data_IF_852814059613
#
_entry.id   IF_852814059613
#
_cell.length_a   1.000
_cell.length_b   1.000
_cell.length_c   1.000
_cell.angle_alpha   90.00
_cell.angle_beta   90.00
_cell.angle_gamma   90.00
#
_symmetry.space_group_name_H-M   'P 1'
#
loop_
_entity.id
_entity.type
_entity.pdbx_description
1 polymer ?
#
# COMPACT_ATOMS: atom_id res chain seq x y z
N UNK A 1 15.04 -6.85 15.75
CA UNK A 1 16.07 -5.67 16.89
C UNK A 1 16.86 -7.06 18.00
N UNK A 2 16.17 -7.81 18.47
CA UNK A 2 16.75 -9.16 19.59
C UNK A 2 17.68 -9.76 18.65
N UNK A 3 17.46 -10.57 17.24
CA UNK A 3 18.48 -11.20 16.40
C UNK A 3 19.69 -10.13 16.29
N UNK A 4 19.79 -8.63 16.09
CA UNK A 4 21.06 -8.19 16.04
C UNK A 4 21.47 -7.61 17.05
N UNK A 5 20.66 -8.08 18.77
CA UNK A 5 21.44 -7.99 19.99
C UNK A 5 21.10 -6.68 20.26
N UNK A 6 20.31 -5.01 19.97
CA UNK A 6 19.74 -4.43 19.85
C UNK A 6 18.26 -4.31 21.09
N UNK A 7 18.71 -3.29 21.96
CA UNK A 7 17.60 -2.69 22.74
C UNK A 7 15.98 -2.37 22.39
N UNK A 8 15.09 -3.66 22.48
CA UNK A 8 13.98 -3.82 22.00
C UNK A 8 12.75 -3.33 23.35
N UNK A 9 13.43 -2.74 24.46
CA UNK A 9 12.05 -2.79 25.44
C UNK A 9 11.44 -1.93 24.28
N UNK A 10 12.36 -0.62 24.49
CA UNK A 10 10.52 0.55 23.96
C UNK A 10 10.02 -0.06 22.83
N UNK A 11 10.32 -0.92 22.08
CA UNK A 11 9.47 -1.09 20.69
C UNK A 11 8.35 -2.31 21.68
N UNK A 12 8.67 -3.35 22.32
CA UNK A 12 7.99 -4.44 22.82
C UNK A 12 6.77 -3.14 23.77
N UNK A 13 7.35 -2.44 24.46
CA UNK A 13 6.36 -1.14 25.01
C UNK A 13 5.12 -0.69 24.42
N UNK A 14 5.41 -0.22 23.46
CA UNK A 14 5.05 0.65 22.98
C UNK A 14 4.08 -0.48 21.72
N UNK A 15 4.14 -1.77 21.36
CA UNK A 15 3.74 -2.60 20.86
C UNK A 15 2.58 -3.12 21.77
N UNK A 16 2.86 -3.22 22.96
CA UNK A 16 1.95 -3.52 23.44
C UNK A 16 0.26 -2.97 23.90
N UNK A 17 1.32 -1.63 23.86
CA UNK A 17 0.01 0.06 24.23
C UNK A 17 -0.79 0.09 22.71
N UNK A 18 -0.43 -0.72 21.42
CA UNK A 18 -1.27 -0.78 20.83
C UNK A 18 -0.58 0.19 19.51
N UNK A 19 0.48 1.19 19.83
CA UNK A 19 0.94 2.14 19.12
C UNK A 19 2.34 1.20 18.23
N UNK A 20 1.52 0.78 17.04
CA UNK A 20 2.18 -0.09 15.91
C UNK A 20 3.52 0.70 15.09
N UNK A 21 3.03 2.52 15.05
CA UNK A 21 3.53 3.09 14.18
C UNK A 21 5.25 3.98 14.78
N UNK A 22 4.67 4.23 16.28
CA UNK A 22 5.89 4.14 17.19
C UNK A 22 7.02 3.17 17.81
N UNK A 23 6.50 2.38 17.77
CA UNK A 23 7.44 0.89 17.97
C UNK A 23 8.09 0.61 16.59
N UNK A 24 7.63 0.77 15.60
CA UNK A 24 8.81 0.72 14.21
C UNK A 24 9.72 2.19 13.89
N UNK A 25 8.82 3.16 14.35
CA UNK A 25 10.22 4.12 14.68
C UNK A 25 11.20 3.66 15.40
N UNK A 26 10.80 3.42 16.39
CA UNK A 26 11.89 3.24 17.74
C UNK A 26 12.87 1.59 16.90
N UNK A 27 12.20 0.84 16.29
CA UNK A 27 13.18 -0.07 15.76
C UNK A 27 13.81 0.75 14.17
N UNK A 28 13.48 1.06 13.88
CA UNK A 28 13.99 1.65 12.53
C UNK A 28 15.16 3.06 13.03
N UNK A 29 14.87 3.43 14.09
CA UNK A 29 15.77 4.54 14.45
C UNK A 29 17.10 3.65 15.10
N UNK A 30 17.05 2.53 15.07
CA UNK A 30 18.52 1.47 15.30
C UNK A 30 18.89 0.87 14.19
N UNK A 31 18.12 0.62 13.60
CA UNK A 31 18.18 -0.42 12.07
C UNK A 31 18.91 0.41 11.25
N UNK A 32 19.84 -0.49 10.55
CA UNK A 32 20.73 -0.14 8.96
C UNK A 32 19.73 -0.40 8.20
N UNK A 33 19.86 0.31 7.05
CA UNK A 33 19.09 -0.24 5.35
C UNK A 33 18.93 -0.90 5.41
N UNK A 34 20.54 -1.82 5.60
CA UNK A 34 20.19 -3.33 5.12
C UNK A 34 19.38 -3.97 6.08
N UNK A 35 19.31 -3.76 7.26
CA UNK A 35 18.92 -4.63 8.14
C UNK A 35 17.26 -4.25 7.92
N UNK A 36 16.52 -3.04 8.02
CA UNK A 36 15.38 -3.09 7.50
C UNK A 36 14.77 -3.95 6.06
N UNK A 37 15.89 -4.32 5.40
CA UNK A 37 15.76 -4.37 3.67
C UNK A 37 15.35 -6.15 4.06
N UNK A 38 16.40 -6.67 4.67
CA UNK A 38 15.99 -8.02 5.68
C UNK A 38 15.14 -8.44 6.19
N UNK A 39 14.79 -7.59 7.46
CA UNK A 39 13.51 -7.33 7.81
C UNK A 39 12.20 -7.39 7.16
N UNK A 40 11.92 -6.66 6.23
CA UNK A 40 10.81 -6.34 5.19
C UNK A 40 10.97 -7.77 4.33
N UNK A 41 11.69 -8.17 3.76
CA UNK A 41 11.87 -9.61 2.58
C UNK A 41 11.57 -10.66 3.38
N UNK A 42 12.14 -11.14 4.76
CA UNK A 42 11.50 -11.91 5.22
C UNK A 42 10.30 -12.10 6.10
N UNK A 43 10.00 -10.67 6.40
CA UNK A 43 8.34 -10.65 6.91
C UNK A 43 7.70 -11.04 5.75
N UNK A 44 7.94 -10.43 4.56
CA UNK A 44 7.15 -10.63 3.26
C UNK A 44 6.97 -12.05 2.72
N UNK A 45 8.01 -13.07 3.55
CA UNK A 45 8.64 -14.22 2.60
C UNK A 45 8.83 -13.80 1.37
N UNK A 46 9.72 -12.84 0.72
CA UNK A 46 9.83 -12.49 -0.16
C UNK A 46 10.73 -13.37 -1.57
N UNK A 47 10.42 -13.64 -2.63
CA UNK A 47 10.77 -14.62 -3.39
C UNK A 47 10.44 -16.02 -3.01
N UNK A 48 10.13 -16.50 -1.73
CA UNK A 48 9.68 -17.93 -1.29
C UNK A 48 8.11 -17.38 -1.50
N UNK A 49 7.39 -16.91 -1.02
CA UNK A 49 5.97 -16.81 -1.08
C UNK A 49 5.41 -17.18 -2.63
N UNK A 50 4.32 -18.04 -2.70
CA UNK A 50 4.21 -17.88 -3.82
C UNK A 50 2.42 -17.20 -4.08
N UNK A 51 2.38 -16.61 -5.21
CA UNK A 51 0.58 -16.63 -5.33
C UNK A 51 -0.31 -17.51 -4.64
N UNK A 52 -1.24 -17.08 -4.05
CA UNK A 52 -2.82 -17.80 -3.56
C UNK A 52 -3.67 -17.95 -4.54
N UNK A 53 -4.75 -18.81 -4.61
CA UNK A 53 -5.86 -18.62 -5.46
C UNK A 53 -6.75 -17.29 -5.91
N UNK A 54 -6.28 -16.63 -4.49
CA UNK A 54 -6.73 -14.94 -4.53
C UNK A 54 -6.21 -14.17 -5.21
N UNK A 55 -4.61 -14.52 -5.22
CA UNK A 55 -3.80 -13.46 -6.31
C UNK A 55 -4.49 -14.20 -7.96
N UNK A 56 -4.84 -15.12 -8.12
CA UNK A 56 -5.61 -15.68 -9.69
C UNK A 56 -6.55 -15.13 -9.68
N UNK A 57 -7.44 -15.14 -9.43
CA UNK A 57 -8.86 -14.27 -9.02
C UNK A 57 -8.95 -13.43 -9.13
N UNK A 58 -7.64 -12.36 -8.62
CA UNK A 58 -7.77 -10.95 -8.69
C UNK A 58 -7.33 -10.21 -10.21
N UNK A 59 -6.34 -11.48 -10.90
CA UNK A 59 -5.31 -10.84 -11.67
C UNK A 59 -6.67 -11.40 -13.07
N UNK A 60 -7.64 -12.68 -13.18
CA UNK A 60 -8.23 -13.26 -14.22
C UNK A 60 -9.69 -12.24 -14.11
N UNK A 61 -10.09 -11.39 -12.64
CA UNK A 61 -10.73 -10.56 -13.18
C UNK A 61 -11.04 -9.73 -14.14
N UNK A 62 -9.36 -9.26 -14.68
CA UNK A 62 -9.29 -8.00 -15.66
C UNK A 62 -9.04 -6.91 -15.17
N UNK A 63 -8.78 -6.57 -13.82
CA UNK A 63 -8.10 -5.14 -13.81
C UNK A 63 -7.09 -5.08 -14.84
N UNK A 64 -6.71 -3.69 -15.09
CA UNK A 64 -5.92 -3.15 -16.18
C UNK A 64 -4.48 -2.44 -15.01
N UNK A 65 -4.75 -2.72 -14.45
CA UNK A 65 -3.91 -1.38 -13.20
C UNK A 65 -4.19 -2.05 -11.86
N UNK A 66 -3.11 -2.00 -10.87
CA UNK A 66 -2.81 -2.55 -9.61
C UNK A 66 -2.36 -1.11 -8.65
N UNK A 67 -3.07 -1.07 -7.71
CA UNK A 67 -2.64 -0.38 -6.35
C UNK A 67 -2.56 -1.19 -5.50
N UNK A 68 -1.16 -1.38 -4.85
CA UNK A 68 -1.36 -2.06 -3.26
C UNK A 68 -0.25 -1.12 -2.19
N UNK A 69 -0.47 -1.33 -1.08
CA UNK A 69 0.37 -0.97 0.34
C UNK A 69 0.66 -1.94 0.56
N UNK A 70 1.21 -3.78 -0.03
CA UNK A 70 1.77 -5.05 0.34
C UNK A 70 3.35 -4.38 -0.11
N UNK A 71 4.10 -4.87 0.58
CA UNK A 71 6.03 -4.95 0.11
C UNK A 71 6.20 -6.15 -0.69
N UNK A 72 5.33 -6.84 -0.43
CA UNK A 72 5.49 -8.55 -1.55
C UNK A 72 5.18 -7.98 -2.81
N UNK A 73 5.67 -9.44 -3.55
CA UNK A 73 5.89 -9.39 -5.28
C UNK A 73 4.91 -10.35 -5.65
N UNK A 74 3.35 -10.73 -4.43
CA UNK A 74 2.84 -11.86 -5.35
C UNK A 74 1.44 -11.35 -6.23
N UNK A 75 1.23 -9.93 -6.40
CA UNK A 75 0.43 -9.50 -7.33
C UNK A 75 1.18 -9.89 -8.85
N UNK A 76 2.63 -9.19 -9.10
CA UNK A 76 3.73 -9.17 -9.94
C UNK A 76 3.92 -10.81 -10.25
N UNK A 77 3.86 -11.67 -9.47
CA UNK A 77 4.26 -13.05 -9.47
C UNK A 77 3.19 -13.57 -10.18
N UNK A 78 1.81 -13.57 -9.43
CA UNK A 78 0.94 -13.73 -10.35
C UNK A 78 0.36 -13.06 -11.90
N UNK A 79 0.83 -11.81 -12.18
CA UNK A 79 0.34 -11.59 -13.85
C UNK A 79 1.25 -12.47 -14.76
N UNK A 80 2.55 -12.22 -14.32
CA UNK A 80 3.48 -13.48 -15.08
C UNK A 80 3.09 -14.81 -15.29
N UNK A 81 2.52 -15.53 -13.90
CA UNK A 81 2.02 -16.84 -13.96
C UNK A 81 0.57 -17.08 -14.80
N UNK A 82 -0.41 -15.98 -14.73
CA UNK A 82 -1.77 -16.12 -14.77
C UNK A 82 -2.14 -15.49 -16.06
N UNK A 83 -1.15 -14.39 -16.28
CA UNK A 83 -1.60 -13.21 -17.48
C UNK A 83 -0.35 -12.92 -18.65
N UNK A 84 0.24 -14.01 -18.83
CA UNK A 84 1.79 -13.66 -19.61
C UNK A 84 1.91 -13.17 -20.75
N UNK A 85 0.48 -13.10 -21.16
CA UNK A 85 0.12 -12.44 -22.83
C UNK A 85 -0.13 -10.58 -22.48
N UNK A 86 0.33 -10.58 -21.31
CA UNK A 86 -0.46 -8.99 -20.85
C UNK A 86 0.89 -8.11 -20.00
N UNK A 87 0.95 -6.97 -20.64
CA UNK A 87 2.20 -6.43 -20.50
C UNK A 87 1.89 -5.68 -19.17
N UNK A 88 2.66 -5.89 -18.44
CA UNK A 88 2.58 -4.63 -17.32
C UNK A 88 4.45 -4.11 -16.80
N UNK A 89 3.89 -2.74 -16.92
CA UNK A 89 5.63 -1.72 -16.45
C UNK A 89 6.10 -2.46 -14.85
N UNK A 90 7.22 -2.60 -14.59
CA UNK A 90 7.93 -2.74 -13.39
C UNK A 90 6.86 -1.58 -12.02
N UNK A 91 6.93 -2.35 -10.79
CA UNK A 91 6.49 -1.47 -9.66
C UNK A 91 7.25 0.02 -9.59
N UNK A 92 5.78 0.57 -10.05
CA UNK A 92 6.02 2.05 -9.70
C UNK A 92 6.22 2.27 -7.73
N UNK A 93 6.87 3.28 -7.35
CA UNK A 93 6.81 3.09 -5.62
C UNK A 93 7.07 4.67 -5.33
N UNK A 94 7.31 5.00 -4.15
CA UNK A 94 7.00 6.31 -3.99
C UNK A 94 8.48 7.28 -4.20
N UNK A 95 9.44 6.12 -4.67
CA UNK A 95 11.06 6.82 -4.85
C UNK A 95 11.07 7.19 -6.79
N UNK A 96 9.62 7.05 -7.24
CA UNK A 96 9.77 6.51 -8.75
C UNK A 96 9.05 8.26 -9.30
N UNK A 97 9.71 9.23 -8.98
CA UNK A 97 9.14 10.34 -9.66
C UNK A 97 8.38 10.67 -10.55
N UNK A 98 9.36 10.33 -11.49
CA UNK A 98 9.44 10.11 -13.29
C UNK A 98 7.50 9.30 -13.51
N UNK A 99 7.96 8.32 -13.36
CA UNK A 99 7.04 7.35 -13.25
C UNK A 99 5.83 7.56 -12.80
N UNK A 100 5.72 8.06 -11.66
CA UNK A 100 4.32 8.29 -10.88
C UNK A 100 3.48 9.22 -11.87
N UNK A 101 4.67 10.12 -12.38
CA UNK A 101 3.65 11.37 -12.88
C UNK A 101 3.06 10.43 -14.61
N UNK A 102 3.28 9.14 -15.05
CA UNK A 102 3.00 8.83 -15.79
C UNK A 102 1.62 7.57 -15.67
N UNK A 103 1.90 7.49 -14.48
CA UNK A 103 1.08 6.69 -13.43
C UNK A 103 -0.57 7.37 -13.60
N UNK A 104 -0.13 8.80 -12.53
CA UNK A 104 -1.73 9.41 -12.43
C UNK A 104 -2.13 10.16 -13.76
N UNK A 105 -1.50 9.45 -14.83
CA UNK A 105 -2.43 10.28 -16.00
C UNK A 105 -3.56 9.07 -16.65
N UNK A 106 -4.53 9.65 -16.37
CA UNK A 106 -6.22 9.03 -16.77
C UNK A 106 -6.27 7.45 -17.19
N UNK A 107 -5.92 7.89 -18.53
CA UNK A 107 -5.51 6.55 -19.80
C UNK A 107 -4.57 5.81 -18.94
N UNK A 108 -3.47 5.78 -18.59
CA UNK A 108 -2.20 4.90 -18.45
C UNK A 108 -3.14 3.82 -17.95
N UNK A 109 -2.47 2.72 -18.55
CA UNK A 109 -2.98 1.09 -17.43
C UNK A 109 -1.67 0.39 -17.57
N UNK A 110 -1.13 -1.15 -17.38
CA UNK A 110 -0.38 -1.93 -17.48
C UNK A 110 0.30 -1.38 -16.52
N UNK A 111 -0.05 -1.13 -14.89
CA UNK A 111 1.10 -0.60 -14.25
C UNK A 111 0.61 -1.24 -12.92
N UNK A 112 1.35 -1.64 -12.01
CA UNK A 112 1.55 -1.76 -10.44
C UNK A 112 2.14 -0.65 -9.63
N UNK A 113 1.04 0.15 -8.77
CA UNK A 113 1.53 1.06 -8.34
C UNK A 113 1.65 0.63 -6.72
N UNK A 114 2.77 1.06 -5.87
CA UNK A 114 3.33 0.93 -4.66
C UNK A 114 3.81 1.87 -3.71
N UNK A 115 2.56 3.10 -3.27
CA UNK A 115 2.78 4.09 -2.23
C UNK A 115 3.49 3.67 -1.56
N UNK A 116 3.80 2.80 -0.70
CA UNK A 116 4.80 3.08 0.79
C UNK A 116 6.04 1.91 0.49
N UNK A 117 6.37 1.54 -0.67
CA UNK A 117 7.16 0.84 -1.31
C UNK A 117 7.12 -0.87 -1.41
N UNK A 118 8.50 -1.31 -1.83
CA UNK A 118 8.61 -2.64 -2.30
C UNK A 118 9.83 -3.12 -1.74
N UNK A 119 9.53 -4.33 -1.36
CA UNK A 119 10.41 -5.21 -0.43
C UNK A 119 11.71 -5.59 -1.28
N UNK A 120 11.47 -5.35 -2.66
CA UNK A 120 13.36 -5.29 -3.53
C UNK A 120 13.81 -3.71 -3.01
N UNK A 121 13.22 -2.69 -2.65
CA UNK A 121 13.88 -1.40 -2.56
C UNK A 121 13.39 -0.92 -0.87
N UNK A 122 14.97 -1.11 -0.13
CA UNK A 122 14.13 -0.98 1.62
C UNK A 122 14.33 0.63 1.74
N UNK A 123 15.12 1.34 0.98
CA UNK A 123 14.56 2.92 0.76
C UNK A 123 13.01 3.27 0.24
N UNK A 124 12.15 2.73 -0.16
CA UNK A 124 11.30 3.01 -0.71
C UNK A 124 10.28 2.95 0.60
N UNK A 125 10.27 2.04 1.36
CA UNK A 125 10.01 1.32 2.29
C UNK A 125 8.91 2.55 3.52
N UNK A 126 7.98 3.02 3.67
CA UNK A 126 7.27 3.75 4.70
C UNK A 126 6.41 2.74 5.80
N UNK A 127 7.08 2.84 6.91
CA UNK A 127 6.57 1.84 8.05
C UNK A 127 6.47 2.60 8.86
N UNK A 128 7.04 3.93 9.53
CA UNK A 128 7.35 4.50 11.06
C UNK A 128 6.52 5.50 10.45
N UNK A 129 6.08 6.21 11.45
CA UNK A 129 5.58 7.61 12.17
C UNK A 129 5.95 8.88 11.17
N UNK A 130 7.59 8.80 11.21
CA UNK A 130 8.13 10.06 10.32
C UNK A 130 8.33 9.62 9.02
N UNK A 131 7.94 8.61 8.11
CA UNK A 131 7.41 8.31 6.74
C UNK A 131 6.52 8.51 6.52
N UNK A 132 5.52 8.24 7.48
CA UNK A 132 4.13 8.67 6.87
C UNK A 132 4.20 10.47 6.81
N UNK A 133 4.57 11.15 8.20
CA UNK A 133 4.57 12.31 7.94
C UNK A 133 4.98 12.77 6.41
N UNK A 134 5.90 12.01 6.00
CA UNK A 134 6.62 12.52 4.73
C UNK A 134 5.45 12.15 3.34
N UNK A 135 4.36 11.78 3.57
CA UNK A 135 3.29 11.75 2.38
C UNK A 135 2.15 13.00 2.90
N UNK A 136 2.46 13.41 4.17
CA UNK A 136 1.66 14.89 3.90
C UNK A 136 2.11 15.66 3.10
N UNK A 137 0.92 17.25 3.24
CA UNK A 137 1.72 18.32 2.25
C UNK A 137 2.73 18.78 2.73
N UNK A 138 3.68 18.88 1.98
CA UNK A 138 4.66 19.59 1.77
C UNK A 138 6.00 18.14 1.90
N UNK A 139 5.58 17.42 2.17
CA UNK A 139 6.47 16.30 2.24
C UNK A 139 7.10 15.11 1.00
N UNK A 140 8.44 15.26 1.48
CA UNK A 140 8.99 14.65 0.11
C UNK A 140 8.47 13.62 -0.67
N UNK A 141 7.41 13.18 -0.08
CA UNK A 141 6.62 11.11 -0.65
C UNK A 141 5.41 11.61 -0.78
N UNK A 142 4.87 13.44 -0.57
CA UNK A 142 3.59 14.00 -0.95
C UNK A 142 2.98 13.60 -2.18
N UNK A 143 4.00 13.47 -3.54
CA UNK A 143 3.49 13.21 -4.70
C UNK A 143 2.59 11.09 -4.67
N UNK A 144 3.47 10.63 -4.15
CA UNK A 144 2.26 9.01 -3.79
C UNK A 144 1.48 9.39 -3.54
N UNK A 145 0.79 10.04 -2.45
CA UNK A 145 -0.28 10.09 -1.71
C UNK A 145 -1.52 11.06 -3.11
N UNK A 146 -0.84 12.07 -3.76
CA UNK A 146 -1.43 12.68 -4.82
C UNK A 146 -1.70 11.95 -5.53
N UNK A 147 -0.69 10.95 -6.36
CA UNK A 147 -0.87 10.14 -7.64
C UNK A 147 -2.10 9.41 -7.24
N UNK A 148 -2.21 8.91 -5.96
CA UNK A 148 -3.04 7.53 -5.49
C UNK A 148 -4.80 8.51 -5.13
N UNK A 149 -4.77 9.87 -5.10
CA UNK A 149 -5.58 10.21 -5.04
C UNK A 149 -6.28 10.84 -6.52
N UNK A 150 -5.39 11.00 -7.12
CA UNK A 150 -5.20 11.01 -8.64
C UNK A 150 -6.38 10.11 -9.58
N UNK A 151 -5.66 8.83 -9.11
CA UNK A 151 -6.60 7.78 -9.51
C UNK A 151 -7.69 7.09 -9.06
N UNK A 152 -7.83 7.30 -7.49
CA UNK A 152 -9.21 6.92 -6.84
C UNK A 152 -10.34 7.86 -7.77
N UNK A 153 -9.88 9.62 -7.99
CA UNK A 153 -10.93 9.87 -8.66
C UNK A 153 -11.30 9.89 -9.73
N UNK A 154 -9.80 9.32 -10.58
CA UNK A 154 -10.49 9.52 -12.27
C UNK A 154 -10.95 7.96 -12.90
N UNK A 155 -10.92 6.77 -11.85
CA UNK A 155 -11.27 5.94 -12.57
C UNK A 155 -11.84 4.84 -10.88
N UNK A 156 -12.88 3.86 -11.56
CA UNK A 156 -13.59 3.14 -10.59
C UNK A 156 -12.46 2.57 -9.94
N UNK A 157 -12.79 1.94 -8.84
CA UNK A 157 -11.48 1.09 -7.92
C UNK A 157 -12.36 0.22 -6.93
N UNK A 158 -12.01 -1.21 -6.71
CA UNK A 158 -12.11 -2.44 -6.39
C UNK A 158 -11.14 -2.44 -5.26
N UNK A 159 -11.44 -2.30 -3.75
CA UNK A 159 -11.14 -2.70 -2.93
C UNK A 159 -11.01 -3.82 -2.52
N UNK A 160 -9.73 -4.89 -2.07
CA UNK A 160 -9.55 -6.22 -1.84
C UNK A 160 -8.63 -6.44 -0.93
N UNK A 161 -9.22 -7.09 0.61
CA UNK A 161 -7.88 -7.20 1.70
C UNK A 161 -7.81 -6.08 2.09
N UNK A 162 -8.93 -5.07 2.52
CA UNK A 162 -8.12 -3.53 2.80
C UNK A 162 -9.09 -3.33 4.25
N UNK A 163 -8.18 -3.23 5.32
CA UNK A 163 -8.65 -3.11 6.22
C UNK A 163 -8.89 -1.76 6.12
N UNK A 164 -9.97 -1.00 6.61
CA UNK A 164 -10.88 0.10 6.41
C UNK A 164 -10.32 1.12 7.88
N UNK A 165 -9.12 0.92 8.50
CA UNK A 165 -8.08 1.44 9.46
C UNK A 165 -7.06 1.93 9.03
N UNK A 166 -6.46 1.29 7.92
CA UNK A 166 -4.84 2.06 7.32
C UNK A 166 -5.68 4.09 7.13
N UNK A 167 -4.58 4.52 8.04
CA UNK A 167 -4.43 6.02 7.97
C UNK A 167 -4.51 6.71 6.61
N UNK A 168 -3.91 6.07 5.52
CA UNK A 168 -3.72 6.77 4.78
C UNK A 168 -5.14 6.51 3.89
N UNK A 169 -5.53 5.75 3.62
CA UNK A 169 -6.79 5.63 3.07
C UNK A 169 -8.11 6.08 3.97
N UNK A 170 -8.31 6.17 4.92
CA UNK A 170 -9.11 6.56 6.00
C UNK A 170 -8.42 8.67 5.57
N UNK A 171 -7.64 8.78 5.27
CA UNK A 171 -6.87 10.43 5.27
C UNK A 171 -7.88 10.31 3.55
N UNK A 172 -7.49 9.90 2.70
CA UNK A 172 -7.85 9.90 1.50
C UNK A 172 -8.94 9.66 0.87
N UNK A 173 -9.75 8.94 1.72
CA UNK A 173 -11.22 9.04 1.86
C UNK A 173 -12.09 10.55 2.52
N UNK A 174 -11.61 11.01 3.53
CA UNK A 174 -12.08 11.86 4.01
C UNK A 174 -11.65 13.10 3.38
N UNK A 175 -10.48 13.10 2.50
CA UNK A 175 -10.18 14.25 1.56
C UNK A 175 -11.16 14.24 -0.08
N UNK A 176 -11.54 13.12 -0.12
CA UNK A 176 -12.38 12.73 -1.53
C UNK A 176 -13.92 13.09 -1.09
N UNK A 177 -14.20 12.85 0.07
CA UNK A 177 -15.52 13.06 0.48
C UNK A 177 -15.95 14.59 0.60
N UNK A 178 -15.03 15.05 1.24
CA UNK A 178 -14.95 16.45 1.34
C UNK A 178 -14.55 17.49 0.15
N UNK A 179 -13.95 17.07 -0.82
CA UNK A 179 -13.54 17.94 -1.90
C UNK A 179 -14.34 18.11 -3.00
N UNK A 180 -15.08 16.36 -3.27
CA UNK A 180 -15.72 15.85 -4.87
C UNK A 180 -17.44 16.03 -4.27
N UNK A 181 -17.75 15.96 -3.32
CA UNK A 181 -19.36 15.80 -3.13
C UNK A 181 -20.36 14.94 -3.25
N UNK A 182 -19.32 13.70 -3.72
CA UNK A 182 -20.18 12.67 -4.66
C UNK A 182 -19.86 12.57 -6.17
N UNK A 183 -18.93 13.39 -6.88
CA UNK A 183 -18.74 13.11 -7.92
C UNK A 183 -17.53 12.53 -8.02
N UNK A 184 -17.07 11.36 -7.38
CA UNK A 184 -16.06 10.56 -7.70
C UNK A 184 -16.71 9.28 -8.40
N UNK A 185 -16.00 8.62 -9.40
CA UNK A 185 -15.90 7.51 -9.93
C UNK A 185 -16.64 6.18 -9.04
N UNK A 186 -16.68 5.18 -9.48
CA UNK A 186 -17.62 4.03 -9.02
C UNK A 186 -16.35 3.37 -7.48
N UNK A 187 -16.65 3.32 -6.28
CA UNK A 187 -16.01 2.60 -5.50
C UNK A 187 -17.11 1.24 -5.20
N UNK A 188 -15.75 -0.06 -5.35
CA UNK A 188 -16.41 -1.06 -4.42
C UNK A 188 -15.24 -1.58 -3.68
N UNK A 189 -15.86 -2.48 -2.65
CA UNK A 189 -15.03 -3.00 -2.10
C UNK A 189 -15.52 -4.51 -1.72
N UNK A 190 -14.36 -5.41 -1.21
CA UNK A 190 -14.69 -7.12 -1.00
C UNK A 190 -14.15 -7.38 0.77
N UNK A 191 -15.51 -7.29 1.57
CA UNK A 191 -14.74 -7.43 2.69
C UNK A 191 -15.23 -8.37 3.07
N UNK A 192 -14.14 -9.27 4.31
CA UNK A 192 -14.95 -10.28 4.73
C UNK A 192 -16.01 -9.93 6.22
N UNK A 193 -16.51 -10.57 6.71
CA UNK A 193 -17.20 -10.59 7.79
C UNK A 193 -17.44 -8.85 8.87
N UNK A 194 -18.38 -8.77 7.19
CA UNK A 194 -19.25 -7.05 7.98
C UNK A 194 -20.45 -7.25 8.25
N UNK A 195 -20.98 -6.40 9.43
CA UNK A 195 -22.01 -6.15 9.80
C UNK A 195 -23.26 -5.49 8.89
N UNK A 196 -24.27 -6.26 8.90
CA UNK A 196 -25.46 -5.08 8.31
C UNK A 196 -25.42 -3.23 8.61
N UNK A 197 -24.90 -3.53 9.84
CA UNK A 197 -25.11 -1.61 10.10
C UNK A 197 -23.71 -1.23 9.62
N UNK A 198 -22.41 -1.95 9.30
CA UNK A 198 -21.00 -1.38 9.12
C UNK A 198 -21.64 -1.42 7.88
N UNK A 199 -22.11 -2.22 6.98
CA UNK A 199 -22.45 -2.01 5.20
C UNK A 199 -23.21 -0.77 5.01
N UNK A 200 -23.82 -0.17 5.95
CA UNK A 200 -24.88 0.42 5.46
C UNK A 200 -24.50 1.66 6.00
N UNK A 201 -23.29 1.49 7.05
CA UNK A 201 -22.40 2.76 7.32
C UNK A 201 -21.48 3.69 5.81
N UNK A 202 -20.86 2.28 5.56
CA UNK A 202 -19.83 2.32 4.62
C UNK A 202 -20.82 2.91 2.84
N UNK A 203 -22.26 2.53 2.97
CA UNK A 203 -22.58 3.23 1.80
C UNK A 203 -22.92 4.51 1.82
N UNK A 204 -23.35 4.89 3.47
CA UNK A 204 -23.46 6.79 3.01
C UNK A 204 -22.03 7.66 3.23
N UNK A 205 -20.89 7.16 3.63
CA UNK A 205 -19.53 7.90 3.69
C UNK A 205 -19.43 7.44 3.08
#
# INVERSE_FOLDING_TARGET
MDESGKNSELVRKEQSDGELLQAASYAFDQLTQPQIGEFIRHSCRYGTAKPHEIHKKIVELGPTSFVTTNYDNLIEEALRTFRPDTFFAPPVTNCHLSEMASVAHAKKSGFIFKPHGDASDAKSIILTREQYRKLLPQGEWNRALETLKTLMISRPVLYVGFGLRDPDFLYLRDLLTNTYEGAVRDHYAILPDMSEPEIDYWRRV
#
